data_IF_512713174324
#
_entry.id   IF_512713174324
#
_cell.length_a   1.000
_cell.length_b   1.000
_cell.length_c   1.000
_cell.angle_alpha   90.00
_cell.angle_beta   90.00
_cell.angle_gamma   90.00
#
_symmetry.space_group_name_H-M   'P 1'
#
loop_
_entity.id
_entity.type
_entity.pdbx_description
1 polymer ?
#
# COMPACT_ATOMS: atom_id res chain seq x y z
N UNK A 1 26.62 6.59 -54.39
CA UNK A 1 25.91 7.73 -55.05
C UNK A 1 25.71 8.79 -53.70
N UNK A 2 27.09 9.77 -53.89
CA UNK A 2 27.34 10.66 -52.64
C UNK A 2 26.19 12.03 -52.77
N UNK A 3 25.19 12.23 -51.53
CA UNK A 3 24.42 13.48 -51.49
C UNK A 3 25.67 14.49 -51.36
N UNK A 4 25.22 15.20 -52.27
CA UNK A 4 26.30 16.95 -52.42
C UNK A 4 25.84 17.70 -50.85
N UNK A 5 26.50 17.86 -50.67
CA UNK A 5 26.28 19.40 -49.60
C UNK A 5 25.82 20.71 -50.08
N UNK A 6 25.25 21.48 -49.34
CA UNK A 6 24.86 23.13 -50.36
C UNK A 6 25.87 23.78 -50.26
N UNK A 7 25.96 24.59 -51.03
CA UNK A 7 27.02 25.46 -51.75
C UNK A 7 27.24 26.56 -50.59
N UNK A 8 28.50 26.60 -50.39
CA UNK A 8 28.93 27.93 -49.48
C UNK A 8 27.97 28.97 -49.79
N UNK A 9 27.11 29.49 -50.83
CA UNK A 9 26.70 30.62 -50.84
C UNK A 9 25.66 30.52 -50.05
N UNK A 10 24.20 29.21 -50.18
CA UNK A 10 23.31 29.43 -49.53
C UNK A 10 23.56 29.55 -47.88
N UNK A 11 24.79 28.98 -47.23
CA UNK A 11 25.00 28.99 -45.80
C UNK A 11 25.56 30.58 -45.45
N UNK A 12 25.75 31.67 -46.62
CA UNK A 12 26.04 32.70 -46.20
C UNK A 12 24.91 34.05 -46.04
N UNK A 13 24.22 33.35 -47.58
CA UNK A 13 22.85 34.28 -47.13
C UNK A 13 21.97 33.84 -46.03
N UNK A 14 21.75 32.79 -45.62
CA UNK A 14 21.50 32.43 -44.11
C UNK A 14 21.80 33.16 -42.43
N UNK A 15 23.07 33.07 -43.07
CA UNK A 15 24.03 33.78 -42.21
C UNK A 15 23.83 35.41 -41.87
N UNK A 16 23.84 35.72 -42.90
CA UNK A 16 22.87 37.56 -42.87
C UNK A 16 21.79 37.63 -42.67
N UNK A 17 20.53 36.91 -43.46
CA UNK A 17 19.33 36.82 -42.34
C UNK A 17 19.18 36.92 -41.11
N UNK A 18 19.95 35.76 -40.59
CA UNK A 18 19.54 35.88 -39.07
C UNK A 18 20.27 36.89 -38.21
N UNK A 19 21.29 37.51 -38.87
CA UNK A 19 22.16 38.76 -38.13
C UNK A 19 21.45 39.61 -38.05
N UNK A 20 20.68 39.71 -39.26
CA UNK A 20 19.64 41.09 -39.04
C UNK A 20 18.42 41.17 -38.25
N UNK A 21 18.39 39.67 -38.15
CA UNK A 21 16.94 39.67 -36.90
C UNK A 21 17.01 39.39 -35.34
N UNK A 22 18.83 39.17 -35.09
CA UNK A 22 19.40 39.51 -34.19
C UNK A 22 19.64 40.69 -33.88
N UNK A 23 20.14 41.27 -34.47
CA UNK A 23 20.59 43.15 -34.76
C UNK A 23 19.48 43.95 -34.38
N UNK A 24 18.33 43.48 -34.78
CA UNK A 24 17.15 44.35 -33.94
C UNK A 24 16.39 44.39 -33.09
N UNK A 25 17.06 43.28 -31.94
CA UNK A 25 17.01 43.14 -30.72
C UNK A 25 17.95 43.48 -30.06
N UNK A 26 18.81 44.69 -30.53
CA UNK A 26 19.51 44.91 -29.44
C UNK A 26 18.85 45.99 -28.89
N UNK A 27 18.95 45.57 -27.71
CA UNK A 27 18.75 46.57 -25.97
C UNK A 27 18.59 48.09 -26.39
N UNK A 28 17.26 48.49 -26.77
CA UNK A 28 17.16 49.74 -26.02
C UNK A 28 17.39 50.35 -24.59
N UNK A 29 18.32 50.82 -24.04
CA UNK A 29 18.26 50.86 -22.49
C UNK A 29 17.32 51.86 -21.85
N UNK A 30 16.26 50.62 -20.77
CA UNK A 30 15.61 51.81 -20.67
C UNK A 30 16.48 52.86 -19.93
N UNK A 31 15.94 54.49 -20.52
CA UNK A 31 16.46 55.68 -19.76
C UNK A 31 15.17 55.70 -18.41
N UNK A 32 15.28 55.13 -17.29
CA UNK A 32 15.12 55.45 -16.49
C UNK A 32 15.33 56.69 -15.75
N UNK A 33 14.38 57.47 -16.56
CA UNK A 33 14.34 59.00 -15.83
C UNK A 33 13.51 58.41 -14.62
N UNK A 34 14.53 59.27 -13.67
CA UNK A 34 13.11 58.97 -12.31
C UNK A 34 12.48 60.49 -12.75
N UNK A 35 11.83 60.79 -12.98
CA UNK A 35 10.57 61.35 -12.84
C UNK A 35 9.45 61.30 -11.86
N UNK A 36 10.55 61.98 -10.58
CA UNK A 36 9.46 62.11 -9.24
C UNK A 36 8.89 63.22 -10.35
N UNK A 37 7.67 63.10 -10.66
CA UNK A 37 6.90 64.42 -11.07
C UNK A 37 5.72 64.41 -10.00
N UNK A 38 5.76 65.61 -9.44
CA UNK A 38 4.59 65.86 -8.52
C UNK A 38 2.89 65.79 -9.18
N UNK A 39 2.26 65.38 -8.39
CA UNK A 39 0.93 64.89 -8.62
C UNK A 39 0.06 65.93 -9.22
N UNK A 40 0.48 66.90 -10.19
CA UNK A 40 -0.17 68.18 -10.43
C UNK A 40 -0.74 68.15 -12.14
N UNK A 41 0.31 67.46 -13.19
CA UNK A 41 -0.08 67.38 -14.36
C UNK A 41 -0.28 66.88 -15.62
N UNK A 42 -0.93 65.66 -14.87
CA UNK A 42 -0.95 64.48 -15.89
C UNK A 42 -2.62 64.90 -16.69
N UNK A 43 -1.92 65.00 -18.27
CA UNK A 43 -3.39 65.41 -19.07
C UNK A 43 -3.98 64.13 -19.09
N UNK A 44 -5.33 63.70 -19.23
CA UNK A 44 -6.36 62.46 -19.06
C UNK A 44 -5.70 61.30 -20.36
N UNK A 45 -5.14 62.22 -21.61
CA UNK A 45 -4.59 61.03 -22.71
C UNK A 45 -3.65 60.75 -22.26
N UNK A 46 -2.43 61.43 -21.38
CA UNK A 46 -1.31 60.82 -20.84
C UNK A 46 -0.95 60.02 -20.17
N UNK A 47 -2.14 59.89 -19.18
CA UNK A 47 -2.57 58.62 -18.12
C UNK A 47 -3.54 57.64 -18.89
N UNK A 48 -4.44 57.98 -19.74
CA UNK A 48 -5.16 56.76 -20.64
C UNK A 48 -3.98 56.07 -21.29
N UNK A 49 -2.74 56.51 -22.43
CA UNK A 49 -1.55 55.27 -22.69
C UNK A 49 -0.64 55.32 -21.39
N UNK A 50 -0.59 55.41 -20.59
CA UNK A 50 -0.12 55.13 -19.75
C UNK A 50 -0.52 53.51 -19.14
N UNK A 51 -1.79 53.56 -18.83
CA UNK A 51 -2.69 52.69 -18.49
C UNK A 51 -2.77 51.49 -19.41
N UNK A 52 -3.03 52.18 -20.78
CA UNK A 52 -2.82 50.71 -22.39
C UNK A 52 -1.60 50.37 -22.31
N UNK A 53 -0.14 51.23 -21.90
CA UNK A 53 0.49 50.28 -22.26
C UNK A 53 1.29 49.66 -20.86
N UNK A 54 0.77 49.71 -19.55
CA UNK A 54 0.68 48.78 -18.56
C UNK A 54 -0.14 47.46 -19.06
N UNK A 55 -1.09 47.53 -19.21
CA UNK A 55 -2.26 46.74 -19.45
C UNK A 55 -1.57 45.63 -20.62
N UNK A 56 -1.12 45.93 -21.83
CA UNK A 56 -0.73 45.71 -22.97
C UNK A 56 0.45 44.73 -21.97
N UNK A 57 1.82 45.44 -21.02
CA UNK A 57 2.74 44.58 -20.66
C UNK A 57 2.09 43.19 -19.69
N UNK A 58 1.25 43.48 -19.06
CA UNK A 58 0.61 42.49 -17.62
C UNK A 58 -0.22 41.22 -18.87
N UNK A 59 -0.59 41.71 -19.59
CA UNK A 59 -1.47 40.54 -21.02
C UNK A 59 -0.18 39.55 -21.45
N UNK A 60 1.04 40.56 -21.66
CA UNK A 60 2.29 40.09 -22.65
C UNK A 60 3.00 39.09 -21.55
N UNK A 61 3.12 39.34 -19.93
CA UNK A 61 3.54 38.61 -19.23
C UNK A 61 2.82 37.18 -18.88
N UNK A 62 1.74 37.23 -18.83
CA UNK A 62 0.85 36.29 -18.75
C UNK A 62 0.78 35.32 -19.54
N UNK A 63 0.97 35.94 -20.61
CA UNK A 63 0.93 34.79 -22.51
C UNK A 63 2.04 34.08 -21.76
N UNK A 64 3.70 35.06 -21.68
CA UNK A 64 4.69 33.94 -21.78
C UNK A 64 4.60 33.01 -20.69
N UNK A 65 4.30 33.30 -19.35
CA UNK A 65 3.88 32.16 -18.44
C UNK A 65 2.86 31.27 -18.72
N UNK A 66 2.46 31.34 -19.06
CA UNK A 66 1.46 30.04 -19.80
C UNK A 66 1.90 29.22 -21.26
N UNK A 67 2.73 30.00 -21.77
CA UNK A 67 2.85 29.21 -22.77
C UNK A 67 4.47 28.51 -22.30
N UNK A 68 5.36 29.13 -21.01
CA UNK A 68 6.21 28.08 -20.67
C UNK A 68 5.39 26.85 -19.95
N UNK A 69 4.34 27.48 -19.11
CA UNK A 69 4.03 26.13 -18.65
C UNK A 69 3.35 25.12 -19.09
N UNK A 70 2.69 25.70 -20.81
CA UNK A 70 2.44 24.46 -21.58
C UNK A 70 4.02 23.78 -22.47
N UNK A 71 4.72 24.19 -22.34
CA UNK A 71 5.95 23.67 -23.29
C UNK A 71 6.28 22.66 -22.00
N UNK A 72 6.42 23.24 -20.92
CA UNK A 72 7.10 22.15 -19.23
C UNK A 72 6.04 21.21 -19.34
N UNK A 73 4.69 21.72 -19.44
CA UNK A 73 3.38 20.71 -19.19
C UNK A 73 3.80 19.34 -20.65
N UNK A 74 4.25 19.63 -21.50
CA UNK A 74 4.25 19.57 -22.82
C UNK A 74 5.76 18.14 -22.63
N UNK A 75 6.78 18.76 -22.06
CA UNK A 75 7.89 17.98 -21.61
C UNK A 75 7.54 16.90 -20.71
N UNK A 76 6.78 16.86 -19.47
CA UNK A 76 6.59 16.37 -18.53
C UNK A 76 5.34 15.44 -19.14
N UNK A 77 4.45 15.20 -20.33
CA UNK A 77 3.91 14.76 -20.59
C UNK A 77 4.47 13.62 -21.98
N UNK A 78 5.82 14.10 -22.80
CA UNK A 78 6.47 13.64 -23.65
C UNK A 78 7.49 12.54 -22.82
N UNK A 79 8.35 12.70 -21.58
CA UNK A 79 8.62 12.16 -20.99
C UNK A 79 8.11 11.34 -19.90
N UNK A 80 6.98 11.17 -19.31
CA UNK A 80 6.02 10.40 -18.90
C UNK A 80 5.85 9.42 -20.12
N UNK A 81 5.11 9.56 -21.22
CA UNK A 81 5.23 8.89 -22.52
C UNK A 81 6.61 8.25 -22.51
N UNK A 82 7.11 8.08 -22.58
CA UNK A 82 8.82 7.85 -22.90
C UNK A 82 8.93 6.58 -21.54
N UNK A 83 8.85 7.09 -20.28
CA UNK A 83 8.89 6.61 -19.42
C UNK A 83 7.56 5.46 -19.28
N UNK A 84 6.45 5.78 -19.48
CA UNK A 84 5.64 4.56 -20.07
C UNK A 84 6.02 3.72 -20.75
N UNK A 85 6.12 4.03 -21.79
CA UNK A 85 6.78 2.83 -23.16
C UNK A 85 8.02 2.03 -22.83
N UNK A 86 8.88 2.50 -22.28
CA UNK A 86 9.93 1.48 -21.48
C UNK A 86 9.44 1.52 -20.19
N UNK A 87 8.79 1.47 -19.41
CA UNK A 87 8.63 0.65 -17.88
C UNK A 87 7.27 -0.45 -18.50
N UNK A 88 6.32 -0.03 -19.93
CA UNK A 88 5.36 -0.97 -20.15
C UNK A 88 6.09 -2.31 -20.85
N UNK A 89 7.20 -2.13 -21.56
CA UNK A 89 7.64 -3.28 -22.40
C UNK A 89 8.75 -4.06 -21.10
N UNK A 90 9.21 -2.90 -20.09
CA UNK A 90 10.06 -4.19 -19.06
C UNK A 90 9.08 -4.57 -18.23
N UNK A 91 7.55 -4.40 -17.82
CA UNK A 91 7.00 -4.62 -16.77
C UNK A 91 6.22 -6.22 -17.52
N UNK A 92 5.80 -6.03 -18.87
CA UNK A 92 5.03 -6.76 -19.69
C UNK A 92 5.87 -7.89 -19.70
N UNK A 93 7.21 -7.98 -20.20
CA UNK A 93 8.30 -8.91 -20.00
C UNK A 93 8.18 -9.90 -19.17
N UNK A 94 7.64 -11.64 -19.63
CA UNK A 94 7.84 -12.91 -18.74
C UNK A 94 9.03 -12.96 -17.87
N UNK A 95 10.01 -12.67 -17.88
CA UNK A 95 11.56 -12.05 -17.40
C UNK A 95 11.39 -11.29 -16.40
N UNK A 96 10.40 -10.57 -16.18
CA UNK A 96 10.17 -9.84 -15.05
C UNK A 96 9.30 -10.31 -14.05
N UNK A 97 8.01 -10.96 -14.36
CA UNK A 97 7.24 -11.55 -13.69
C UNK A 97 8.18 -12.72 -12.87
N UNK A 98 8.96 -13.68 -13.91
CA UNK A 98 9.63 -14.77 -13.41
C UNK A 98 10.72 -14.79 -12.27
N UNK A 99 11.67 -13.52 -12.63
CA UNK A 99 12.09 -12.74 -11.63
C UNK A 99 11.82 -12.63 -10.20
N UNK A 100 10.45 -11.74 -10.34
CA UNK A 100 9.36 -11.43 -8.94
C UNK A 100 9.32 -12.64 -8.80
N UNK A 101 8.56 -13.49 -9.14
CA UNK A 101 8.37 -15.08 -8.82
C UNK A 101 9.67 -15.98 -7.77
N UNK A 102 10.52 -15.69 -8.27
CA UNK A 102 12.06 -16.18 -8.08
C UNK A 102 12.13 -15.66 -6.80
N UNK A 103 12.23 -14.26 -6.58
CA UNK A 103 12.35 -13.17 -5.47
C UNK A 103 11.48 -13.67 -4.28
N UNK A 104 10.11 -14.02 -4.51
CA UNK A 104 9.41 -14.37 -3.90
C UNK A 104 8.87 -15.75 -3.54
N UNK A 105 9.87 -16.81 -3.82
CA UNK A 105 10.27 -17.74 -3.61
C UNK A 105 11.16 -18.02 -2.90
N UNK A 106 12.40 -16.94 -2.72
CA UNK A 106 13.13 -17.14 -2.23
C UNK A 106 13.37 -16.13 -0.99
N UNK A 107 12.23 -15.23 -0.78
CA UNK A 107 11.82 -14.67 0.58
C UNK A 107 11.24 -15.56 0.89
N UNK A 108 10.52 -16.66 0.79
CA UNK A 108 9.78 -17.60 1.42
C UNK A 108 10.28 -18.73 2.07
N UNK A 109 11.98 -19.10 1.27
CA UNK A 109 12.56 -19.99 2.17
C UNK A 109 13.30 -18.92 2.82
N UNK A 110 14.09 -18.14 2.90
CA UNK A 110 14.47 -16.89 4.06
C UNK A 110 13.60 -16.65 5.49
N UNK A 111 12.22 -16.72 5.06
CA UNK A 111 11.08 -16.74 5.93
C UNK A 111 11.22 -18.08 6.93
N UNK A 112 11.42 -19.17 6.29
CA UNK A 112 11.64 -20.61 6.77
C UNK A 112 12.72 -21.08 7.08
N UNK A 113 13.67 -20.14 6.88
CA UNK A 113 15.36 -20.04 7.67
C UNK A 113 15.14 -19.60 8.84
N UNK A 114 14.68 -18.57 9.12
CA UNK A 114 14.49 -17.49 10.33
C UNK A 114 13.20 -18.43 11.14
N UNK A 115 12.72 -19.42 11.04
CA UNK A 115 12.36 -20.38 11.97
C UNK A 115 13.34 -21.13 13.07
N UNK A 116 14.52 -21.65 12.22
CA UNK A 116 15.11 -22.59 13.18
C UNK A 116 16.30 -21.17 13.85
N UNK A 117 16.54 -21.51 15.06
CA UNK A 117 17.41 -21.04 16.06
C UNK A 117 18.31 -20.77 15.67
N UNK A 118 19.37 -21.99 15.25
CA UNK A 118 20.18 -21.76 14.86
C UNK A 118 21.05 -20.79 14.28
N UNK A 119 20.08 -20.14 13.45
CA UNK A 119 20.31 -19.32 12.02
C UNK A 119 19.80 -18.04 13.01
N UNK A 120 19.13 -17.64 13.45
CA UNK A 120 19.08 -16.14 13.93
C UNK A 120 20.49 -15.67 15.30
N UNK A 121 21.10 -16.80 15.65
CA UNK A 121 22.14 -16.13 16.47
C UNK A 121 23.06 -15.60 16.07
N UNK A 122 23.35 -16.66 14.49
CA UNK A 122 25.03 -16.00 14.00
C UNK A 122 24.08 -14.95 12.68
N UNK A 123 23.31 -14.45 12.10
CA UNK A 123 22.57 -14.29 10.88
C UNK A 123 21.84 -13.39 11.21
N UNK A 124 21.43 -12.71 12.33
CA UNK A 124 20.56 -11.58 12.38
C UNK A 124 20.39 -10.73 11.65
N UNK A 125 21.43 -9.55 11.86
CA UNK A 125 21.80 -8.35 10.81
C UNK A 125 21.67 -8.93 9.51
N UNK A 126 22.01 -10.14 8.87
CA UNK A 126 22.01 -10.70 7.26
C UNK A 126 20.47 -11.08 6.98
N UNK A 127 19.98 -11.60 7.80
CA UNK A 127 18.14 -11.78 7.33
C UNK A 127 17.87 -10.43 7.54
N UNK A 128 17.54 -9.89 8.48
CA UNK A 128 17.31 -7.96 8.27
C UNK A 128 17.51 -7.91 6.80
N UNK A 129 18.87 -7.55 6.77
CA UNK A 129 19.11 -6.83 5.47
C UNK A 129 18.46 -7.42 4.16
N UNK A 130 18.36 -8.75 4.54
CA UNK A 130 17.53 -9.65 3.24
C UNK A 130 16.02 -9.23 3.00
N UNK A 131 15.64 -8.91 4.99
CA UNK A 131 13.80 -8.85 4.63
C UNK A 131 13.95 -7.46 3.84
N UNK A 132 14.69 -6.12 3.93
CA UNK A 132 15.14 -5.04 3.43
C UNK A 132 14.76 -4.87 2.17
N UNK A 133 15.81 -5.69 1.56
CA UNK A 133 15.81 -5.44 0.24
C UNK A 133 14.80 -6.03 -0.55
N UNK A 134 14.52 -7.00 -0.19
CA UNK A 134 12.94 -7.77 -0.82
C UNK A 134 11.96 -6.96 -0.63
N UNK A 135 11.64 -6.14 0.51
CA UNK A 135 10.76 -5.13 0.74
C UNK A 135 11.24 -3.70 -0.50
N UNK A 136 12.43 -3.49 -0.75
CA UNK A 136 12.90 -2.80 -1.94
C UNK A 136 12.46 -3.05 -3.39
N UNK A 137 12.54 -4.57 -3.60
CA UNK A 137 12.16 -4.78 -4.88
C UNK A 137 10.70 -4.56 -5.04
N UNK A 138 9.94 -5.47 -4.00
CA UNK A 138 8.47 -5.32 -4.65
C UNK A 138 7.52 -3.93 -4.02
N UNK A 139 8.41 -3.10 -3.64
CA UNK A 139 7.82 -1.77 -3.53
C UNK A 139 8.14 -1.67 -4.74
N UNK A 140 9.70 -1.35 -5.67
CA UNK A 140 9.83 -0.75 -6.68
C UNK A 140 9.10 -1.39 -8.10
N UNK A 141 8.60 -2.77 -8.07
CA UNK A 141 7.00 -3.58 -8.28
C UNK A 141 6.29 -2.95 -8.59
N UNK A 142 5.71 -2.55 -7.57
CA UNK A 142 4.05 -1.88 -6.99
C UNK A 142 4.57 -0.47 -8.00
N UNK A 143 5.23 0.12 -7.28
CA UNK A 143 5.50 2.03 -7.99
C UNK A 143 5.61 1.56 -10.02
N UNK A 144 6.36 0.56 -10.36
CA UNK A 144 6.31 0.20 -12.16
C UNK A 144 4.75 0.22 -12.44
N UNK A 145 4.25 -1.26 -11.88
CA UNK A 145 2.76 -1.48 -12.03
C UNK A 145 1.53 -0.07 -11.82
N UNK A 146 2.35 0.62 -11.04
CA UNK A 146 1.06 1.87 -10.45
C UNK A 146 1.11 3.15 -11.75
N UNK A 147 2.43 3.19 -11.85
CA UNK A 147 2.69 4.59 -13.13
C UNK A 147 2.70 3.89 -14.45
N UNK A 148 2.16 2.58 -14.47
CA UNK A 148 1.17 2.30 -16.25
C UNK A 148 -0.07 2.30 -16.17
N UNK A 149 -0.38 1.49 -14.72
CA UNK A 149 -1.92 1.31 -14.54
C UNK A 149 -3.07 2.29 -14.12
N UNK A 150 -2.26 3.40 -13.16
CA UNK A 150 -2.96 4.03 -12.23
C UNK A 150 -3.73 2.99 -11.51
N UNK A 151 -5.33 3.91 -11.58
CA UNK A 151 -6.34 3.34 -10.89
C UNK A 151 -6.68 2.40 -11.23
N UNK A 152 -6.51 1.75 -12.73
CA UNK A 152 -6.89 0.50 -13.07
C UNK A 152 -6.26 -0.74 -12.66
N UNK A 153 -5.19 -0.49 -11.91
CA UNK A 153 -4.10 -1.19 -10.83
C UNK A 153 -5.44 -1.70 -9.97
N UNK A 154 -6.51 -1.14 -9.07
CA UNK A 154 -7.01 -1.21 -8.34
C UNK A 154 -8.43 -2.37 -8.25
N UNK A 155 -8.89 -2.39 -9.69
CA UNK A 155 -9.42 -3.47 -10.57
C UNK A 155 -8.81 -4.61 -10.47
N UNK A 156 -8.20 -5.00 -10.50
CA UNK A 156 -7.68 -6.59 -10.48
C UNK A 156 -7.94 -6.74 -8.68
N UNK A 157 -8.34 -7.53 -7.94
CA UNK A 157 -8.43 -8.06 -6.57
C UNK A 157 -7.23 -8.74 -6.38
N UNK A 158 -6.28 -9.46 -7.41
CA UNK A 158 -4.94 -10.01 -6.68
C UNK A 158 -4.20 -8.98 -6.62
N UNK A 159 -4.21 -7.88 -7.23
CA UNK A 159 -2.99 -6.74 -7.51
C UNK A 159 -3.51 -5.70 -5.79
N UNK A 160 -4.86 -5.90 -5.60
CA UNK A 160 -4.94 -5.33 -4.19
C UNK A 160 -4.77 -5.67 -3.04
N UNK A 161 -4.68 -7.12 -3.20
CA UNK A 161 -3.86 -8.20 -2.07
C UNK A 161 -2.79 -7.99 -1.98
N UNK A 162 -1.83 -7.33 -3.02
CA UNK A 162 -0.16 -7.41 -3.02
C UNK A 162 0.04 -5.94 -2.61
N UNK A 163 -0.63 -4.94 -2.95
CA UNK A 163 -0.78 -3.72 -2.11
C UNK A 163 -0.70 -3.43 -0.93
N UNK A 164 -1.83 -4.69 -0.34
CA UNK A 164 -2.21 -4.30 0.66
C UNK A 164 -0.98 -4.79 1.68
N UNK A 165 -0.57 -5.91 1.09
CA UNK A 165 0.80 -6.42 1.94
C UNK A 165 1.96 -5.40 1.63
N UNK A 166 2.28 -5.06 0.91
CA UNK A 166 3.21 -3.81 0.98
C UNK A 166 3.16 -2.88 1.85
N UNK A 167 1.80 -2.55 1.99
CA UNK A 167 1.62 -1.36 3.25
C UNK A 167 1.81 -2.05 4.25
N UNK A 168 1.44 -3.31 4.50
CA UNK A 168 1.65 -3.81 6.21
C UNK A 168 3.21 -3.94 6.22
N UNK A 169 4.06 -4.04 5.16
CA UNK A 169 5.66 -4.29 5.13
C UNK A 169 5.90 -3.18 5.14
N UNK A 170 6.12 -1.92 4.53
CA UNK A 170 5.63 -1.05 4.88
C UNK A 170 5.92 0.36 6.77
N UNK A 171 5.04 -0.83 6.69
CA UNK A 171 4.59 0.00 8.47
C UNK A 171 5.54 -1.06 9.51
N UNK A 172 5.61 -2.13 8.73
CA UNK A 172 6.94 -3.02 9.03
C UNK A 172 7.98 -2.37 9.26
N UNK A 173 8.45 -1.98 8.49
CA UNK A 173 9.67 -1.31 8.26
C UNK A 173 9.91 -0.06 8.93
N UNK A 174 8.79 1.13 8.95
CA UNK A 174 8.92 2.12 9.24
C UNK A 174 9.13 1.96 11.07
N UNK A 175 8.04 0.88 11.54
CA UNK A 175 8.33 0.59 13.34
C UNK A 175 9.42 1.64 14.09
N UNK A 176 10.67 0.19 14.46
CA UNK A 176 11.52 0.35 14.36
C UNK A 176 12.30 1.59 13.88
N UNK A 177 12.14 2.00 13.42
CA UNK A 177 12.96 3.43 13.19
C UNK A 177 12.17 4.52 13.83
N UNK A 178 10.93 4.67 14.12
CA UNK A 178 10.50 5.84 15.01
C UNK A 178 10.42 5.31 16.67
N UNK A 179 10.52 4.12 16.78
CA UNK A 179 10.84 3.62 18.14
C UNK A 179 12.80 4.09 18.73
N UNK A 180 13.38 4.32 17.49
CA UNK A 180 14.78 4.85 17.57
C UNK A 180 14.72 6.62 17.55
N UNK A 181 13.95 6.96 17.27
CA UNK A 181 14.06 8.78 17.48
C UNK A 181 12.90 9.45 18.31
N UNK A 182 13.11 8.54 19.22
CA UNK A 182 12.28 8.94 20.99
C UNK A 182 13.00 10.22 21.49
N UNK A 183 14.27 11.05 21.19
CA UNK A 183 14.39 12.13 21.92
C UNK A 183 14.20 12.92 23.29
N UNK A 184 12.93 12.54 23.49
CA UNK A 184 12.78 12.84 24.81
C UNK A 184 11.02 12.25 25.54
N UNK A 185 11.13 11.39 26.48
CA UNK A 185 10.98 10.45 27.60
C UNK A 185 9.49 10.68 28.10
N UNK A 186 8.15 11.05 27.00
CA UNK A 186 7.48 11.11 27.44
C UNK A 186 6.15 10.23 26.52
N UNK A 187 6.59 8.99 26.13
CA UNK A 187 6.07 7.86 25.17
C UNK A 187 5.49 6.69 25.49
N UNK A 188 4.73 6.48 27.05
CA UNK A 188 4.31 5.73 27.67
C UNK A 188 2.93 5.18 27.33
N UNK A 189 2.29 5.89 26.29
CA UNK A 189 0.68 5.66 25.52
C UNK A 189 1.18 5.01 23.98
N UNK A 190 2.17 5.30 23.56
CA UNK A 190 2.90 4.58 21.83
C UNK A 190 3.85 3.50 22.33
N UNK A 191 4.33 3.17 23.72
CA UNK A 191 4.70 1.88 24.02
C UNK A 191 3.53 0.49 24.28
N UNK A 192 2.92 1.12 24.11
CA UNK A 192 1.34 -0.10 24.35
C UNK A 192 0.83 -0.14 23.15
N UNK A 193 0.41 0.37 22.26
CA UNK A 193 -0.26 0.39 20.88
C UNK A 193 1.42 -0.34 20.18
N UNK A 194 2.99 -0.25 20.52
CA UNK A 194 3.72 -1.11 19.74
C UNK A 194 3.67 -2.57 20.25
N UNK A 195 3.11 -3.35 21.40
CA UNK A 195 2.44 -4.56 21.86
C UNK A 195 1.89 -5.35 20.90
N UNK A 196 0.60 -4.41 20.19
CA UNK A 196 -0.42 -4.86 19.19
C UNK A 196 0.60 -4.75 17.91
N UNK A 197 1.34 -4.09 17.62
CA UNK A 197 2.69 -4.19 16.33
C UNK A 197 3.62 -5.38 16.26
N UNK A 198 3.43 -6.68 17.26
CA UNK A 198 4.15 -7.82 17.38
C UNK A 198 3.17 -8.35 16.61
N UNK A 199 2.30 -7.96 16.84
CA UNK A 199 1.19 -9.62 15.65
C UNK A 199 1.47 -8.90 14.04
N UNK A 200 1.91 -7.82 14.02
CA UNK A 200 2.35 -7.50 12.73
C UNK A 200 3.69 -8.16 11.86
N UNK A 201 4.47 -8.80 12.56
CA UNK A 201 5.49 -9.64 12.75
C UNK A 201 4.69 -11.20 11.62
N UNK A 202 3.78 -11.38 12.26
CA UNK A 202 3.09 -12.46 11.92
C UNK A 202 2.18 -12.17 10.68
N UNK A 203 2.22 -11.08 10.52
CA UNK A 203 1.59 -10.36 8.83
C UNK A 203 2.61 -10.47 8.28
N UNK A 204 3.53 -10.72 8.48
CA UNK A 204 4.78 -10.89 7.24
C UNK A 204 4.92 -12.36 6.92
N UNK A 205 3.99 -13.04 7.65
CA UNK A 205 3.96 -15.13 6.79
C UNK A 205 2.98 -14.50 5.79
N UNK A 206 1.89 -13.71 5.77
CA UNK A 206 0.99 -13.60 4.77
C UNK A 206 1.28 -12.89 3.17
N UNK A 207 3.02 -12.72 2.80
CA UNK A 207 3.76 -12.42 2.04
C UNK A 207 4.29 -13.43 0.85
N UNK A 208 3.49 -14.66 1.80
CA UNK A 208 4.14 -15.87 0.69
C UNK A 208 2.64 -16.06 0.32
N UNK A 209 1.58 -15.35 0.24
CA UNK A 209 0.30 -15.99 -0.41
C UNK A 209 0.80 -14.69 -1.55
N UNK A 210 1.59 -14.07 -1.71
CA UNK A 210 1.81 -13.13 -3.30
C UNK A 210 1.85 -14.17 -4.37
N UNK A 211 2.78 -14.95 -4.06
CA UNK A 211 3.24 -16.31 -4.63
C UNK A 211 1.65 -16.48 -5.66
N UNK A 212 0.78 -16.83 -5.05
CA UNK A 212 -0.66 -16.84 -5.33
C UNK A 212 -0.99 -15.57 -6.81
N UNK A 213 -0.95 -14.37 -6.77
CA UNK A 213 -0.68 -13.89 -7.64
C UNK A 213 0.02 -13.82 -9.28
N UNK A 214 0.91 -14.81 -8.81
CA UNK A 214 1.95 -15.16 -10.09
C UNK A 214 1.42 -16.68 -10.49
N UNK A 215 0.73 -17.77 -9.76
CA UNK A 215 -0.26 -19.14 -10.15
C UNK A 215 -1.96 -18.91 -10.39
N UNK A 216 -1.98 -18.61 -11.69
CA UNK A 216 -3.24 -18.15 -12.14
C UNK A 216 -4.13 -19.35 -12.06
N UNK A 217 -3.73 -20.86 -12.27
CA UNK A 217 -4.05 -22.22 -11.62
C UNK A 217 -4.43 -22.08 -10.14
N UNK A 218 -3.84 -21.10 -9.40
CA UNK A 218 -4.21 -21.26 -7.80
C UNK A 218 -5.21 -20.49 -7.82
N UNK A 219 -5.65 -19.18 -8.33
CA UNK A 219 -6.22 -18.35 -8.38
C UNK A 219 -7.70 -18.67 -8.41
N UNK A 220 -7.69 -19.52 -9.89
CA UNK A 220 -8.98 -19.94 -9.86
C UNK A 220 -9.52 -20.65 -9.39
N UNK A 221 -8.80 -22.17 -8.54
CA UNK A 221 -9.30 -22.29 -6.92
C UNK A 221 -9.51 -21.88 -5.91
N UNK A 222 -8.59 -20.43 -5.77
CA UNK A 222 -9.13 -19.79 -4.57
C UNK A 222 -10.29 -18.93 -4.87
N UNK A 223 -10.62 -18.71 -5.75
CA UNK A 223 -12.27 -17.92 -6.27
C UNK A 223 -13.62 -18.94 -6.38
N UNK A 224 -13.07 -20.36 -6.91
CA UNK A 224 -14.18 -21.12 -6.86
C UNK A 224 -14.27 -21.48 -5.57
N UNK A 225 -13.32 -21.88 -4.52
CA UNK A 225 -13.88 -21.86 -2.99
C UNK A 225 -14.57 -21.05 -2.19
N UNK A 226 -14.04 -19.81 -2.44
CA UNK A 226 -14.81 -18.37 -1.98
C UNK A 226 -16.01 -18.05 -2.76
N UNK A 227 -16.42 -18.93 -3.83
CA UNK A 227 -18.14 -18.86 -4.90
C UNK A 227 -18.62 -19.89 -3.82
N UNK A 228 -18.33 -21.12 -3.76
CA UNK A 228 -18.83 -22.56 -3.24
C UNK A 228 -19.01 -21.61 -1.43
N UNK A 229 -17.63 -21.27 -0.63
CA UNK A 229 -18.50 -20.67 0.34
C UNK A 229 -19.44 -19.59 0.71
N UNK A 230 -19.52 -18.88 -0.38
CA UNK A 230 -20.77 -17.57 -0.53
C UNK A 230 -22.25 -18.88 -1.17
N UNK A 231 -22.28 -19.64 -1.87
CA UNK A 231 -23.25 -20.69 -2.07
C UNK A 231 -23.99 -21.17 -0.48
N UNK A 232 -22.69 -21.57 -0.04
CA UNK A 232 -23.33 -22.40 1.68
C UNK A 232 -23.55 -21.24 2.72
N UNK A 233 -23.39 -20.11 2.40
CA UNK A 233 -24.06 -19.18 3.42
C UNK A 233 -24.84 -19.32 4.03
N UNK A 234 -25.96 -19.44 3.66
CA UNK A 234 -27.22 -19.94 4.47
C UNK A 234 -26.93 -20.82 5.27
N UNK A 235 -26.72 -22.14 4.79
CA UNK A 235 -25.97 -23.01 5.75
C UNK A 235 -25.21 -22.85 7.21
N UNK A 236 -24.22 -22.17 6.23
CA UNK A 236 -23.37 -21.80 7.68
C UNK A 236 -24.09 -20.69 8.31
N UNK A 237 -24.84 -19.47 8.04
CA UNK A 237 -25.85 -18.84 8.96
C UNK A 237 -27.07 -19.58 10.11
N UNK A 238 -27.60 -20.55 9.12
CA UNK A 238 -28.50 -21.39 10.58
C UNK A 238 -27.83 -22.76 11.24
N UNK A 239 -25.99 -23.11 10.75
CA UNK A 239 -25.43 -23.65 11.81
C UNK A 239 -24.88 -22.53 12.78
N UNK A 240 -24.72 -21.39 12.71
CA UNK A 240 -24.19 -20.78 13.70
C UNK A 240 -25.12 -20.44 14.50
N UNK A 241 -26.83 -20.02 14.01
CA UNK A 241 -28.00 -19.70 14.52
C UNK A 241 -27.90 -20.84 15.87
N UNK A 242 -27.91 -22.17 15.67
CA UNK A 242 -28.36 -23.56 16.11
C UNK A 242 -27.46 -23.60 17.20
N UNK A 243 -26.13 -23.02 16.89
CA UNK A 243 -24.76 -23.56 17.75
C UNK A 243 -24.93 -22.38 18.84
N UNK A 244 -25.61 -21.27 18.66
CA UNK A 244 -26.21 -19.81 19.39
C UNK A 244 -27.15 -20.38 20.39
N UNK A 245 -28.45 -20.73 19.84
CA UNK A 245 -29.30 -21.19 20.37
C UNK A 245 -28.92 -22.14 21.64
N UNK A 246 -28.43 -23.60 21.48
CA UNK A 246 -27.36 -24.46 21.96
C UNK A 246 -26.79 -23.80 23.26
N UNK A 247 -25.77 -23.07 22.52
CA UNK A 247 -25.11 -22.12 23.95
C UNK A 247 -25.59 -21.13 25.13
N UNK A 248 -26.96 -20.87 24.39
CA UNK A 248 -27.11 -19.98 25.69
C UNK A 248 -28.47 -21.42 26.90
N UNK A 249 -29.24 -22.38 25.87
CA UNK A 249 -29.49 -23.39 26.61
C UNK A 249 -28.48 -24.20 27.94
N UNK A 250 -27.03 -24.21 26.81
CA UNK A 250 -26.54 -25.71 27.94
C UNK A 250 -25.49 -24.46 28.69
N UNK A 251 -25.26 -23.63 28.69
CA UNK A 251 -24.64 -22.47 29.74
C UNK A 251 -25.58 -22.38 31.14
N UNK A 252 -27.31 -21.89 30.05
CA UNK A 252 -27.86 -22.15 31.70
C UNK A 252 -27.98 -23.47 32.30
N UNK A 253 -27.50 -24.88 32.09
CA UNK A 253 -27.90 -26.11 32.43
C UNK A 253 -26.69 -26.48 32.97
N UNK A 254 -25.71 -25.82 32.59
CA UNK A 254 -24.14 -26.88 32.87
C UNK A 254 -23.18 -25.87 33.33
N UNK A 255 -23.38 -24.17 33.38
CA UNK A 255 -22.81 -23.23 34.19
C UNK A 255 -22.15 -23.98 35.39
N UNK A 256 -22.62 -23.92 36.34
CA UNK A 256 -22.56 -24.44 37.42
C UNK A 256 -21.47 -25.82 37.70
N UNK A 257 -21.80 -26.89 36.97
CA UNK A 257 -21.56 -28.05 37.21
C UNK A 257 -20.22 -28.62 36.20
N UNK A 258 -20.19 -27.76 35.25
CA UNK A 258 -18.91 -27.77 34.06
C UNK A 258 -18.74 -26.22 33.70
N UNK A 259 -18.38 -25.74 34.81
CA UNK A 259 -17.55 -23.93 34.64
C UNK A 259 -16.75 -24.36 33.46
N UNK A 260 -15.56 -25.19 33.09
CA UNK A 260 -14.40 -25.34 32.31
C UNK A 260 -15.16 -24.78 30.93
N UNK A 261 -15.74 -25.47 30.34
CA UNK A 261 -16.50 -26.03 28.96
C UNK A 261 -17.70 -25.02 28.99
N UNK A 262 -18.53 -24.60 29.78
CA UNK A 262 -19.84 -23.92 30.06
C UNK A 262 -20.08 -22.65 30.46
N UNK A 263 -19.14 -21.92 31.26
CA UNK A 263 -18.77 -21.18 32.36
C UNK A 263 -19.33 -19.66 31.69
N UNK A 264 -18.40 -19.25 30.12
CA UNK A 264 -18.41 -18.29 29.38
C UNK A 264 -19.06 -18.06 28.10
N UNK A 265 -20.01 -17.53 27.68
CA UNK A 265 -20.40 -17.36 26.44
C UNK A 265 -19.64 -17.98 24.86
N UNK A 266 -17.97 -17.37 25.12
CA UNK A 266 -17.71 -17.97 24.16
C UNK A 266 -16.84 -19.51 24.48
N UNK A 267 -16.69 -19.74 25.63
CA UNK A 267 -16.13 -21.14 25.97
C UNK A 267 -16.94 -22.10 25.85
N UNK A 268 -18.88 -21.72 25.94
CA UNK A 268 -19.99 -23.04 25.47
C UNK A 268 -19.67 -22.86 23.68
N UNK A 269 -20.08 -21.82 22.93
CA UNK A 269 -19.62 -21.70 21.73
C UNK A 269 -18.65 -22.18 21.20
N UNK A 270 -17.63 -22.63 21.82
CA UNK A 270 -16.29 -23.56 21.27
C UNK A 270 -16.11 -24.96 21.44
N UNK A 271 -16.65 -24.95 23.14
CA UNK A 271 -16.87 -26.60 22.76
C UNK A 271 -17.61 -26.73 22.53
N UNK A 272 -19.26 -26.03 21.83
CA UNK A 272 -20.46 -26.67 21.24
C UNK A 272 -19.80 -26.80 19.81
N UNK A 273 -18.55 -25.93 19.32
CA UNK A 273 -17.92 -26.18 17.46
C UNK A 273 -17.10 -27.49 17.76
N UNK A 274 -16.50 -27.44 18.79
CA UNK A 274 -16.00 -28.86 18.70
C UNK A 274 -16.59 -29.83 18.93
N UNK A 275 -17.91 -29.85 19.81
CA UNK A 275 -18.61 -31.03 19.56
C UNK A 275 -19.18 -31.32 18.14
N UNK A 276 -19.79 -30.05 17.46
CA UNK A 276 -20.32 -30.26 16.14
C UNK A 276 -19.20 -30.72 15.05
N UNK A 277 -17.94 -30.70 15.32
CA UNK A 277 -16.92 -31.14 14.28
C UNK A 277 -16.55 -32.14 14.80
N UNK A 278 -17.30 -33.39 16.09
CA UNK A 278 -16.78 -34.53 16.55
C UNK A 278 -15.13 -34.45 17.13
N UNK A 279 -14.78 -33.30 17.58
CA UNK A 279 -13.71 -32.58 18.30
C UNK A 279 -13.61 -33.04 19.72
N UNK A 280 -12.64 -33.68 20.47
CA UNK A 280 -12.25 -33.89 21.66
C UNK A 280 -14.38 -34.24 22.26
N UNK A 281 -14.99 -34.67 21.91
CA UNK A 281 -15.96 -34.76 22.20
C UNK A 281 -16.16 -36.08 23.89
N UNK A 282 -15.04 -36.91 23.25
CA UNK A 282 -15.74 -37.84 24.67
C UNK A 282 -14.64 -37.35 25.95
N UNK A 283 -13.41 -36.43 25.95
CA UNK A 283 -12.94 -35.82 26.68
C UNK A 283 -14.31 -35.17 27.24
N UNK A 284 -14.54 -34.43 26.87
CA UNK A 284 -15.94 -33.23 26.92
C UNK A 284 -16.91 -34.23 27.77
N UNK A 285 -17.65 -34.86 27.19
CA UNK A 285 -18.51 -35.76 27.83
C UNK A 285 -17.72 -36.76 29.20
N UNK A 286 -16.63 -37.31 28.95
CA UNK A 286 -15.88 -37.64 30.43
C UNK A 286 -16.24 -36.64 31.89
N UNK A 287 -15.50 -35.34 31.08
CA UNK A 287 -15.50 -34.44 32.35
C UNK A 287 -17.14 -33.89 33.10
N UNK A 288 -17.24 -34.11 31.97
CA UNK A 288 -19.30 -33.49 32.43
C UNK A 288 -19.83 -34.27 33.65
N UNK A 289 -19.71 -35.50 32.85
CA UNK A 289 -19.93 -36.72 33.91
C UNK A 289 -19.59 -36.40 34.77
N UNK A 290 -18.04 -36.90 35.13
CA UNK A 290 -17.27 -36.76 36.45
C UNK A 290 -18.19 -35.61 37.12
N UNK A 291 -17.85 -34.55 36.60
CA UNK A 291 -18.11 -33.42 37.83
C UNK A 291 -19.57 -33.00 37.71
N UNK A 292 -20.41 -33.52 37.35
CA UNK A 292 -21.85 -33.91 37.78
C UNK A 292 -21.87 -35.05 38.92
N UNK A 293 -21.07 -36.26 38.88
CA UNK A 293 -20.83 -37.01 39.64
C UNK A 293 -20.67 -36.11 41.56
N UNK A 294 -19.83 -35.22 41.03
CA UNK A 294 -19.17 -34.75 42.50
C UNK A 294 -20.38 -33.91 42.74
N UNK A 295 -20.89 -33.40 42.19
CA UNK A 295 -22.13 -32.22 42.77
C UNK A 295 -23.22 -32.68 42.94
N UNK A 296 -23.89 -33.79 42.39
CA UNK A 296 -24.96 -34.48 42.96
C UNK A 296 -24.23 -35.31 44.81
N UNK A 297 -22.95 -35.76 44.96
CA UNK A 297 -22.38 -36.24 45.90
C UNK A 297 -22.45 -35.53 47.09
N UNK A 298 -21.65 -34.06 47.16
CA UNK A 298 -21.59 -32.80 47.38
C UNK A 298 -23.59 -32.31 47.78
N UNK A 299 -24.07 -32.51 47.12
CA UNK A 299 -25.55 -32.07 47.45
C UNK A 299 -26.12 -32.64 48.24
N UNK A 300 -25.97 -34.37 48.02
CA UNK A 300 -26.59 -35.31 49.30
C UNK A 300 -25.93 -35.27 50.59
N UNK A 301 -24.55 -35.16 50.72
CA UNK A 301 -23.57 -34.87 52.31
C UNK A 301 -24.18 -33.23 52.53
N UNK A 302 -24.92 -32.86 52.02
CA UNK A 302 -25.25 -31.09 52.56
C UNK A 302 -26.78 -31.57 53.21
N UNK A 303 -27.01 -32.36 52.52
CA UNK A 303 -28.80 -32.71 53.16
C UNK A 303 -28.71 -33.58 54.55
N UNK A 304 -27.46 -34.34 54.66
CA UNK A 304 -27.19 -35.07 55.61
C UNK A 304 -27.01 -34.60 56.80
N UNK A 305 -26.36 -33.34 56.89
CA UNK A 305 -25.90 -32.17 57.98
C UNK A 305 -26.88 -31.27 58.08
#
# INVERSE_FOLDING_TARGET
MERKAPSRAYRQMRAKSVRQRTASISKKPLQRKRLFATCGDVTPEQLKKLLHLDQERHIQSLRHSKVCWKRIQGALLSWKRRLYSLTYGFTEDSIFDQFILFVVILNTATLVAQTFENVIVRGGWYMSAMDSAFMAIYLMEFVFKFMVWGFLYFKNAWNNIDFFIILVSMIDFILPFVEFVDFSGQASAVFQILKIFKGIRAIRAFRVLRTIRFLQNLQSIVATCLRSLASMGAIIILMFTFLLMFAVLFRGMFSQTDPYHFGTMFRTIFTLFQLLTLDDWSFTYSISRDNGRETVASCVKKKSL
#
